data_IF_157126959034
#
_entry.id   IF_157126959034
#
_cell.length_a   1.000
_cell.length_b   1.000
_cell.length_c   1.000
_cell.angle_alpha   90.00
_cell.angle_beta   90.00
_cell.angle_gamma   90.00
#
_symmetry.space_group_name_H-M   'P 1'
#
loop_
_entity.id
_entity.type
_entity.pdbx_description
1 polymer ?
#
# COMPACT_ATOMS: atom_id res chain seq x y z
N UNK A 1 -8.93 12.62 23.98
CA UNK A 1 -8.30 13.04 22.80
C UNK A 1 -8.95 12.50 21.41
N UNK A 2 -9.46 12.81 20.06
CA UNK A 2 -9.60 11.99 19.59
C UNK A 2 -8.56 12.35 18.47
N UNK A 3 -7.58 11.41 18.10
CA UNK A 3 -6.07 10.96 17.27
C UNK A 3 -6.72 11.73 15.94
N UNK A 4 -6.45 12.58 15.26
CA UNK A 4 -6.85 13.28 13.90
C UNK A 4 -6.12 11.80 12.82
N UNK A 5 -7.07 11.40 12.25
CA UNK A 5 -5.89 9.88 11.48
C UNK A 5 -5.85 10.89 10.02
N UNK A 6 -4.68 11.20 8.93
CA UNK A 6 -4.65 11.95 7.88
C UNK A 6 -4.08 10.69 6.67
N UNK A 7 -4.97 11.01 5.73
CA UNK A 7 -4.64 10.01 4.37
C UNK A 7 -4.04 10.45 3.35
N UNK A 8 -3.17 9.10 3.06
CA UNK A 8 -2.37 10.44 1.79
C UNK A 8 -1.60 9.35 0.76
N UNK A 9 -1.43 9.49 -0.18
CA UNK A 9 -0.66 8.58 -1.14
C UNK A 9 0.27 8.21 -0.67
N UNK A 10 0.65 6.66 -1.01
CA UNK A 10 1.73 5.78 -0.38
C UNK A 10 2.78 6.02 -1.41
N UNK A 11 3.86 5.98 -1.30
CA UNK A 11 5.08 5.63 -2.39
C UNK A 11 6.13 5.22 -2.16
N UNK A 12 7.10 4.98 -2.67
CA UNK A 12 7.88 3.77 -2.56
C UNK A 12 8.81 4.18 -1.04
N UNK A 13 8.98 4.83 -0.50
CA UNK A 13 9.25 5.06 1.21
C UNK A 13 8.82 4.41 1.83
N UNK A 14 7.35 3.90 1.81
CA UNK A 14 6.34 3.49 2.49
C UNK A 14 6.25 1.88 2.03
N UNK A 15 7.43 1.51 1.49
CA UNK A 15 6.93 -0.16 1.37
C UNK A 15 7.75 -0.56 2.57
N UNK A 16 8.45 -0.29 3.24
CA UNK A 16 9.10 -0.81 4.81
C UNK A 16 8.12 -1.27 5.76
N UNK A 17 7.64 -0.09 5.62
CA UNK A 17 5.83 0.27 6.57
C UNK A 17 5.05 -1.10 6.23
N UNK A 18 4.96 -0.78 4.62
CA UNK A 18 3.75 -1.81 4.34
C UNK A 18 4.10 -3.48 4.50
N UNK A 19 4.92 -3.50 4.04
CA UNK A 19 5.54 -5.05 4.62
C UNK A 19 5.38 -5.79 5.67
N UNK A 20 6.00 -4.44 6.61
CA UNK A 20 5.66 -4.83 8.41
C UNK A 20 4.20 -5.05 8.67
N UNK A 21 3.68 -4.17 8.53
CA UNK A 21 1.87 -4.15 8.17
C UNK A 21 1.36 -5.51 7.73
N UNK A 22 2.00 -6.19 6.55
CA UNK A 22 1.07 -7.00 5.89
C UNK A 22 1.47 -8.31 6.79
N UNK A 23 3.01 -8.13 7.13
CA UNK A 23 3.53 -9.23 7.65
C UNK A 23 2.89 -9.65 9.51
N UNK A 24 2.94 -8.84 9.83
CA UNK A 24 1.81 -8.65 10.98
C UNK A 24 0.74 -9.11 11.28
N UNK A 25 -0.32 -8.74 10.20
CA UNK A 25 -1.74 -9.56 9.71
C UNK A 25 -1.42 -11.02 9.34
N UNK A 26 -0.61 -11.54 9.30
CA UNK A 26 -0.81 -12.61 8.95
C UNK A 26 -1.44 -12.96 7.47
N UNK A 27 -2.37 -12.10 6.82
CA UNK A 27 -2.96 -12.66 5.62
C UNK A 27 -2.21 -13.47 4.62
N UNK A 28 -1.41 -12.86 4.45
CA UNK A 28 -0.29 -13.21 2.86
C UNK A 28 1.21 -14.13 3.61
N UNK A 29 0.91 -15.55 3.85
CA UNK A 29 1.40 -16.35 4.07
C UNK A 29 2.98 -16.54 3.65
N UNK A 30 3.31 -15.96 2.55
CA UNK A 30 4.34 -15.92 1.64
C UNK A 30 5.18 -14.41 1.75
N UNK A 31 4.29 -13.43 2.92
CA UNK A 31 5.61 -12.06 2.98
C UNK A 31 5.90 -12.37 4.95
N UNK A 32 7.09 -13.27 4.81
CA UNK A 32 7.56 -13.49 5.97
C UNK A 32 8.92 -12.83 6.44
N UNK A 33 9.46 -13.07 7.59
CA UNK A 33 10.87 -11.90 7.77
C UNK A 33 11.75 -12.32 7.00
N UNK A 34 11.75 -13.67 6.72
CA UNK A 34 13.32 -14.29 5.99
C UNK A 34 13.15 -13.34 5.02
N UNK A 35 12.24 -13.02 4.38
CA UNK A 35 12.10 -12.82 2.98
C UNK A 35 11.59 -11.33 2.90
N UNK A 36 12.10 -10.26 3.75
CA UNK A 36 11.59 -9.05 4.12
C UNK A 36 12.34 -7.98 2.95
N UNK A 37 13.57 -7.95 2.75
CA UNK A 37 13.68 -7.57 1.66
C UNK A 37 13.65 -7.92 -0.03
N UNK A 38 13.21 -9.28 -0.15
CA UNK A 38 12.59 -9.17 -1.47
C UNK A 38 11.33 -8.77 -1.79
N UNK A 39 10.42 -8.68 -0.30
CA UNK A 39 8.81 -8.01 -0.24
C UNK A 39 9.15 -6.68 -0.61
N UNK A 40 9.65 -6.04 0.27
CA UNK A 40 10.20 -4.37 -0.42
C UNK A 40 10.28 -4.20 -1.51
N UNK A 41 11.45 -5.04 -1.59
CA UNK A 41 12.08 -4.65 -3.48
C UNK A 41 11.14 -4.81 -4.10
N UNK A 42 9.85 -6.22 -4.35
CA UNK A 42 8.76 -6.21 -4.73
C UNK A 42 7.59 -4.96 -5.03
N UNK A 43 7.19 -4.56 -3.99
CA UNK A 43 6.45 -3.58 -3.65
C UNK A 43 6.96 -1.79 -3.89
N UNK A 44 7.96 -1.71 -3.71
CA UNK A 44 8.81 -0.27 -3.97
C UNK A 44 7.97 -0.38 -5.69
N UNK A 45 8.31 -0.70 -6.68
CA UNK A 45 7.70 -0.17 -8.01
C UNK A 45 6.30 -0.52 -8.11
N UNK A 46 5.36 -1.46 -7.49
CA UNK A 46 4.22 -1.09 -7.55
C UNK A 46 3.66 0.20 -6.89
N UNK A 47 4.23 0.46 -5.56
CA UNK A 47 3.95 2.30 -5.50
C UNK A 47 4.22 3.13 -6.09
N UNK A 48 5.81 3.59 -6.91
CA UNK A 48 6.20 4.10 -7.69
C UNK A 48 5.13 4.41 -8.96
N UNK A 49 4.53 2.65 -9.76
CA UNK A 49 3.46 2.85 -10.84
C UNK A 49 1.99 3.11 -10.33
N UNK A 50 1.74 3.62 -8.84
CA UNK A 50 0.12 3.01 -8.35
C UNK A 50 -1.05 4.42 -8.81
N UNK A 51 0.03 5.39 -9.30
CA UNK A 51 -0.68 6.99 -10.07
C UNK A 51 -0.68 6.95 -11.52
N UNK A 52 0.09 6.24 -12.25
CA UNK A 52 0.35 6.33 -13.53
C UNK A 52 -1.04 5.80 -14.54
N UNK A 53 -0.94 6.59 -15.50
CA UNK A 53 -2.54 6.86 -16.24
C UNK A 53 -2.81 5.35 -16.81
N UNK A 54 -2.01 4.49 -16.77
CA UNK A 54 -1.81 3.30 -16.61
C UNK A 54 -2.11 1.84 -16.02
N UNK A 55 -2.09 2.47 -14.40
CA UNK A 55 -2.36 1.59 -13.51
C UNK A 55 -3.65 1.34 -12.81
N UNK A 56 -3.87 0.00 -12.93
CA UNK A 56 -4.81 -0.58 -12.44
C UNK A 56 -5.08 -0.88 -10.78
N UNK A 57 -4.40 0.10 -9.82
CA UNK A 57 -4.46 0.23 -8.38
C UNK A 57 -3.68 1.19 -8.16
N UNK A 58 -4.18 1.70 -6.82
CA UNK A 58 -3.63 3.09 -6.18
C UNK A 58 -3.70 2.50 -5.14
N UNK A 59 -2.51 2.85 -3.94
CA UNK A 59 -2.47 2.69 -2.79
C UNK A 59 -2.10 3.43 -1.94
N UNK A 60 -3.01 3.79 -0.67
CA UNK A 60 -3.00 4.88 0.41
C UNK A 60 -2.11 4.82 1.84
N UNK A 61 -1.55 5.82 2.34
CA UNK A 61 -1.80 5.13 3.90
C UNK A 61 -2.03 6.07 4.65
N UNK A 62 -2.64 5.73 5.67
CA UNK A 62 -3.17 6.46 6.88
C UNK A 62 -2.17 6.55 8.08
N UNK A 63 -1.99 7.66 8.23
CA UNK A 63 -1.09 8.48 9.21
C UNK A 63 -1.40 8.77 10.65
N UNK A 64 -0.95 7.83 11.78
CA UNK A 64 -1.22 9.06 13.25
C UNK A 64 -0.71 9.76 13.64
N UNK A 65 -0.79 10.20 14.63
CA UNK A 65 0.19 11.76 15.04
C UNK A 65 1.63 11.11 15.78
N UNK A 66 1.61 9.44 15.54
CA UNK A 66 3.01 8.70 16.52
C UNK A 66 3.47 8.50 15.33
N UNK A 67 3.37 8.64 14.10
CA UNK A 67 3.62 8.17 12.83
C UNK A 67 4.02 6.58 12.54
N UNK A 68 2.36 6.23 13.44
CA UNK A 68 2.28 4.83 13.05
C UNK A 68 1.32 4.32 12.11
N UNK A 69 2.02 3.91 10.91
CA UNK A 69 1.18 4.31 9.49
C UNK A 69 0.37 2.89 9.82
N UNK A 70 -1.09 2.65 9.51
CA UNK A 70 -2.34 2.04 9.71
C UNK A 70 -2.88 2.43 8.41
N UNK A 71 -2.77 0.47 8.30
CA UNK A 71 -3.32 0.40 7.23
C UNK A 71 -3.23 0.38 5.82
N UNK A 72 -2.09 -0.94 5.18
CA UNK A 72 -2.26 -0.85 3.56
C UNK A 72 -4.17 -0.78 3.06
N UNK A 73 -4.05 0.07 2.17
CA UNK A 73 -5.39 0.14 1.42
C UNK A 73 -5.08 -0.16 0.13
N UNK A 74 -5.54 -1.36 -0.65
CA UNK A 74 -5.50 -1.65 -1.96
C UNK A 74 -6.56 -1.38 -2.28
N UNK A 75 -6.94 -0.20 -2.79
CA UNK A 75 -7.80 -0.18 -4.08
C UNK A 75 -7.38 -0.99 -5.04
N UNK A 76 -8.58 -2.03 -5.36
CA UNK A 76 -8.54 -2.79 -6.28
C UNK A 76 -9.29 -2.65 -7.42
N UNK A 77 -9.00 -2.37 -9.09
CA UNK A 77 -10.44 -2.11 -9.98
C UNK A 77 -10.87 -0.48 -9.76
N UNK A 78 -10.19 0.26 -10.70
CA UNK A 78 -10.90 0.98 -11.85
C UNK A 78 -12.30 -0.35 -12.50
N UNK A 79 -13.14 -0.03 -12.44
CA UNK A 79 -14.53 -0.64 -12.86
C UNK A 79 -13.98 -0.80 -14.69
N UNK A 80 -13.93 -0.92 -15.51
CA UNK A 80 -13.88 -0.87 -16.87
C UNK A 80 -14.61 0.06 -17.36
N UNK A 81 -14.24 1.29 -17.63
CA UNK A 81 -14.69 2.15 -18.40
C UNK A 81 -15.55 1.70 -19.22
N UNK A 82 -16.60 1.39 -19.36
CA UNK A 82 -17.52 1.15 -20.42
C UNK A 82 -17.67 1.73 -21.55
N UNK A 83 -16.22 2.09 -22.43
CA UNK A 83 -16.12 3.72 -23.51
C UNK A 83 -17.13 2.49 -24.31
N UNK A 84 -18.35 2.41 -24.22
CA UNK A 84 -19.79 2.64 -24.99
C UNK A 84 -19.54 2.51 -26.39
N UNK A 85 -19.52 1.70 -27.68
CA UNK A 85 -20.26 2.18 -28.18
C UNK A 85 -22.13 2.09 -28.14
#
# INVERSE_FOLDING_TARGET
MQETITIRKAGAPDAESLVSILQQTGWFSHISEKHISENIERIEPLLENAYSDTASHSAYVAETPRNSIAVPYRAVAALPCSSGP
#
